data_IF_419128021517
#
_entry.id   IF_419128021517
#
_cell.length_a   1.000
_cell.length_b   1.000
_cell.length_c   1.000
_cell.angle_alpha   90.00
_cell.angle_beta   90.00
_cell.angle_gamma   90.00
#
_symmetry.space_group_name_H-M   'P 1'
#
loop_
_entity.id
_entity.type
_entity.pdbx_description
1 polymer ?
#
# COMPACT_ATOMS: atom_id res chain seq x y z
N UNK A 1 -38.22 14.60 14.07
CA UNK A 1 -37.33 14.12 15.43
C UNK A 1 -35.79 14.09 14.81
N UNK A 2 -34.84 15.04 15.20
CA UNK A 2 -33.60 15.30 14.96
C UNK A 2 -32.75 14.39 15.96
N UNK A 3 -32.67 12.92 15.75
CA UNK A 3 -31.83 12.22 16.39
C UNK A 3 -30.56 12.88 16.88
N UNK A 4 -30.02 13.34 18.06
CA UNK A 4 -28.98 14.14 18.72
C UNK A 4 -28.11 12.59 18.97
N UNK A 5 -27.03 12.86 17.64
CA UNK A 5 -26.00 11.42 17.76
C UNK A 5 -25.59 11.48 19.33
N UNK A 6 -25.09 10.36 19.70
CA UNK A 6 -24.89 9.70 21.16
C UNK A 6 -23.35 10.83 20.86
N UNK A 7 -23.29 11.56 22.41
CA UNK A 7 -21.55 12.44 22.51
C UNK A 7 -21.14 11.73 22.80
N UNK A 8 -19.74 11.09 22.58
CA UNK A 8 -18.55 10.48 23.05
C UNK A 8 -17.85 11.30 23.97
N UNK A 9 -16.96 11.01 25.30
CA UNK A 9 -15.98 11.97 25.51
C UNK A 9 -15.06 11.02 25.05
N UNK A 10 -14.00 11.52 24.10
CA UNK A 10 -12.56 10.67 23.61
C UNK A 10 -11.57 11.56 24.25
N UNK A 11 -10.39 10.26 24.61
CA UNK A 11 -9.49 10.63 25.45
C UNK A 11 -8.13 9.60 24.48
N UNK A 12 -6.91 10.41 24.12
CA UNK A 12 -5.93 9.79 23.26
C UNK A 12 -4.46 10.10 24.26
N UNK A 13 -5.09 9.07 25.17
CA UNK A 13 -3.73 8.69 26.29
C UNK A 13 -2.80 7.28 25.85
N UNK A 14 -1.64 7.27 26.93
CA UNK A 14 -1.01 6.46 26.31
C UNK A 14 -1.54 4.68 27.32
N UNK A 15 -1.34 4.11 26.47
CA UNK A 15 -2.05 2.32 26.54
C UNK A 15 -0.97 2.54 27.94
N UNK A 16 -1.86 1.81 29.20
CA UNK A 16 -0.80 1.66 30.85
C UNK A 16 -0.52 0.37 30.27
N UNK A 17 0.96 0.80 30.78
CA UNK A 17 2.44 -0.76 30.18
C UNK A 17 1.77 -1.90 30.88
N UNK A 18 0.52 -2.36 32.32
CA UNK A 18 0.03 -3.61 32.37
C UNK A 18 -1.16 -4.33 32.10
N UNK A 19 -1.16 -3.22 30.86
CA UNK A 19 -2.88 -3.54 30.12
C UNK A 19 -2.51 -4.97 29.21
N UNK A 20 -3.01 -5.64 28.95
CA UNK A 20 -2.99 -7.22 28.18
C UNK A 20 -4.23 -6.84 27.10
N UNK A 21 -3.09 -7.06 25.86
CA UNK A 21 -3.38 -6.73 24.73
C UNK A 21 -4.62 -8.10 23.79
N UNK A 22 -5.65 -7.56 23.34
CA UNK A 22 -6.65 -8.58 23.05
C UNK A 22 -5.57 -9.21 21.92
N UNK A 23 -5.68 -10.88 22.28
CA UNK A 23 -5.47 -11.47 21.31
C UNK A 23 -6.59 -12.37 20.35
N UNK A 24 -6.58 -11.51 19.12
CA UNK A 24 -8.10 -11.85 17.88
C UNK A 24 -7.18 -13.35 17.26
N UNK A 25 -8.32 -14.00 17.21
CA UNK A 25 -7.93 -15.64 16.15
C UNK A 25 -7.07 -15.43 15.38
N UNK A 26 -6.10 -16.61 15.11
CA UNK A 26 -4.88 -16.59 14.47
C UNK A 26 -5.57 -15.88 12.74
N UNK A 27 -4.34 -15.40 12.59
CA UNK A 27 -5.02 -14.73 10.77
C UNK A 27 -4.82 -16.12 9.78
N UNK A 28 -5.76 -16.07 9.15
CA UNK A 28 -5.68 -16.97 7.84
C UNK A 28 -4.23 -16.85 7.15
N UNK A 29 -3.16 -17.99 7.24
CA UNK A 29 -2.12 -17.67 6.67
C UNK A 29 -1.50 -16.37 5.82
N UNK A 30 -2.60 -16.13 4.32
CA UNK A 30 -2.58 -15.75 3.46
C UNK A 30 -2.70 -13.84 3.75
N UNK A 31 -3.12 -13.51 5.16
CA UNK A 31 -3.79 -12.22 5.03
C UNK A 31 -2.20 -11.28 5.86
N UNK A 32 -0.83 -11.99 6.19
CA UNK A 32 -0.04 -11.49 6.33
C UNK A 32 1.00 -11.15 4.97
N UNK A 33 1.15 -12.11 4.22
CA UNK A 33 1.63 -12.16 3.22
C UNK A 33 1.11 -10.71 2.01
N UNK A 34 -0.43 -10.61 2.34
CA UNK A 34 -1.31 -9.45 1.33
C UNK A 34 -0.80 -7.78 1.88
N UNK A 35 -0.91 -8.05 3.51
CA UNK A 35 -0.41 -6.90 3.68
C UNK A 35 0.84 -6.53 4.22
N UNK A 36 2.26 -7.74 3.66
CA UNK A 36 3.38 -7.28 3.44
C UNK A 36 3.76 -6.68 1.54
N UNK A 37 2.68 -7.50 0.90
CA UNK A 37 2.59 -6.93 -0.67
C UNK A 37 2.52 -5.54 -0.51
N UNK A 38 1.49 -5.02 -0.09
CA UNK A 38 1.07 -3.59 -0.11
C UNK A 38 1.97 -2.78 0.52
N UNK A 39 2.98 -2.74 1.55
CA UNK A 39 3.50 -2.34 2.32
C UNK A 39 5.29 -2.51 1.54
N UNK A 40 5.26 -3.55 0.82
CA UNK A 40 6.67 -3.36 -0.02
C UNK A 40 6.51 -2.58 -1.10
N UNK A 41 5.48 -2.49 -1.56
CA UNK A 41 5.18 -1.76 -3.17
C UNK A 41 4.95 -0.31 -2.35
N UNK A 42 4.30 0.34 -1.54
CA UNK A 42 4.81 1.47 -0.91
C UNK A 42 6.21 1.92 -1.24
N UNK A 43 6.71 0.83 -0.70
CA UNK A 43 8.54 1.55 0.02
C UNK A 43 8.77 1.72 -1.03
N UNK A 44 9.09 0.55 -1.93
CA UNK A 44 9.68 0.85 -3.32
C UNK A 44 9.31 1.74 -3.76
N UNK A 45 8.48 2.10 -4.21
CA UNK A 45 7.65 3.40 -4.87
C UNK A 45 8.28 4.74 -4.26
N UNK A 46 8.79 4.42 -2.68
CA UNK A 46 9.03 5.89 -2.41
C UNK A 46 7.70 6.67 -1.76
N UNK A 47 6.67 5.70 -1.45
CA UNK A 47 5.07 6.33 -0.82
C UNK A 47 5.37 5.91 0.29
N UNK A 48 5.95 5.82 1.22
CA UNK A 48 6.02 5.31 2.72
C UNK A 48 7.41 6.32 2.83
N UNK A 49 7.39 7.43 3.61
CA UNK A 49 8.46 8.06 4.01
C UNK A 49 8.46 7.63 5.28
N UNK A 50 9.70 8.38 6.18
CA UNK A 50 10.32 8.24 7.55
C UNK A 50 9.05 7.89 8.26
N UNK A 51 8.46 8.66 8.31
CA UNK A 51 7.11 9.54 9.48
C UNK A 51 6.41 8.33 9.47
N UNK A 52 6.01 8.07 8.11
CA UNK A 52 4.84 6.89 8.18
C UNK A 52 4.54 5.96 8.22
N UNK A 53 3.71 5.80 8.75
CA UNK A 53 3.20 3.79 9.46
C UNK A 53 2.25 3.00 8.67
N UNK A 54 3.05 1.88 8.04
CA UNK A 54 1.91 0.57 7.74
C UNK A 54 1.67 -0.17 8.61
N UNK A 55 1.42 -0.13 9.78
CA UNK A 55 0.92 -1.11 10.54
C UNK A 55 0.14 -2.67 10.35
N UNK A 56 0.35 -3.78 11.05
CA UNK A 56 -0.61 -5.11 10.60
C UNK A 56 -0.83 -5.80 11.71
N UNK A 57 -1.94 -5.98 11.44
CA UNK A 57 -2.78 -6.77 13.22
C UNK A 57 -2.05 -5.64 14.71
N UNK A 58 -2.13 -4.48 14.41
CA UNK A 58 -1.13 -3.87 15.34
C UNK A 58 -2.29 -2.94 16.52
N UNK A 59 -1.99 -2.93 17.26
CA UNK A 59 -3.09 -2.35 18.51
C UNK A 59 -3.71 -0.85 18.24
N UNK A 60 -4.15 0.36 17.92
CA UNK A 60 -4.71 1.42 17.68
C UNK A 60 -5.56 1.99 19.01
N UNK A 61 -5.09 2.72 19.66
CA UNK A 61 -5.91 2.59 20.99
C UNK A 61 -6.21 3.99 21.33
N UNK A 62 -7.39 3.96 22.04
CA UNK A 62 -8.44 5.20 22.68
C UNK A 62 -8.99 5.21 23.64
N UNK A 63 -9.20 6.10 24.56
CA UNK A 63 -10.01 6.30 25.65
C UNK A 63 -11.51 6.47 25.37
N UNK A 64 -12.73 6.06 25.22
CA UNK A 64 -14.13 6.09 25.06
C UNK A 64 -15.07 5.93 26.70
N UNK A 65 -15.53 7.27 27.32
CA UNK A 65 -16.24 7.23 28.01
C UNK A 65 -15.40 7.04 29.31
N UNK A 66 -14.14 6.80 29.51
CA UNK A 66 -13.57 6.52 30.34
C UNK A 66 -12.94 4.92 30.39
N UNK A 67 -13.11 4.36 29.80
CA UNK A 67 -13.33 3.07 29.08
C UNK A 67 -11.86 2.97 27.90
N UNK A 68 -10.73 2.02 27.95
CA UNK A 68 -9.82 1.75 27.03
C UNK A 68 -10.04 0.85 25.96
N UNK A 69 -10.63 0.96 25.21
CA UNK A 69 -10.73 0.49 23.68
C UNK A 69 -9.15 0.07 22.77
N UNK A 70 -9.23 -0.72 21.94
CA UNK A 70 -8.42 -1.25 21.06
C UNK A 70 -8.96 -2.21 19.93
N UNK A 71 -8.15 -1.46 18.64
CA UNK A 71 -8.81 -2.40 17.70
C UNK A 71 -7.27 -2.60 16.85
N UNK A 72 -7.06 -3.76 16.52
CA UNK A 72 -5.75 -4.46 15.82
C UNK A 72 -6.72 -4.32 14.13
N UNK A 73 -6.37 -3.06 13.06
CA UNK A 73 -6.76 -3.50 11.78
C UNK A 73 -5.56 -4.58 11.00
N UNK A 74 -6.26 -5.58 9.87
CA UNK A 74 -5.02 -5.93 9.37
C UNK A 74 -4.16 -5.41 8.30
N UNK A 75 -4.37 -4.15 8.28
CA UNK A 75 -3.60 -3.09 7.52
C UNK A 75 -4.08 -2.01 7.62
N UNK A 76 -3.35 -1.02 8.15
CA UNK A 76 -3.70 0.36 8.13
C UNK A 76 -2.33 1.49 7.29
N UNK A 77 -2.85 2.77 7.24
CA UNK A 77 -1.63 3.74 6.68
C UNK A 77 -1.87 5.03 7.56
N UNK A 78 -0.56 5.41 7.94
CA UNK A 78 -0.41 6.53 9.09
C UNK A 78 0.28 7.54 8.54
N UNK A 79 0.37 8.34 7.52
CA UNK A 79 0.82 9.37 6.63
C UNK A 79 1.71 9.66 7.80
N UNK A 80 1.53 10.41 9.31
CA UNK A 80 2.77 10.85 10.06
C UNK A 80 2.49 10.50 11.42
N UNK A 81 3.81 10.20 11.88
CA UNK A 81 4.01 10.23 13.41
C UNK A 81 4.35 10.98 13.84
N UNK A 82 4.60 11.74 15.25
CA UNK A 82 4.79 13.00 15.94
C UNK A 82 6.06 12.47 16.72
N UNK A 83 6.62 11.62 17.03
CA UNK A 83 6.99 10.64 18.09
C UNK A 83 8.01 10.01 17.62
N UNK A 84 9.25 9.21 18.03
CA UNK A 84 9.92 8.71 17.50
C UNK A 84 9.56 7.08 16.99
N UNK A 85 10.19 6.06 16.36
CA UNK A 85 9.47 5.05 16.02
C UNK A 85 9.85 4.44 17.47
N UNK A 86 10.54 4.00 18.03
CA UNK A 86 10.70 3.40 19.12
C UNK A 86 9.79 3.81 20.33
N UNK A 87 8.99 4.90 20.20
CA UNK A 87 8.33 5.82 20.97
C UNK A 87 6.54 4.48 21.00
N UNK A 88 6.60 3.78 19.53
CA UNK A 88 5.34 3.46 19.34
C UNK A 88 5.83 1.79 19.15
N UNK A 89 6.39 1.28 20.00
CA UNK A 89 6.10 -0.45 19.80
C UNK A 89 5.18 -1.03 20.18
N UNK A 90 4.32 -1.01 21.16
CA UNK A 90 3.32 -1.52 21.44
C UNK A 90 1.72 -1.88 21.45
N UNK A 91 1.48 -0.07 20.71
CA UNK A 91 0.06 0.47 20.54
C UNK A 91 0.78 1.56 19.85
N UNK A 92 -0.60 2.07 18.96
CA UNK A 92 -0.66 3.39 18.51
C UNK A 92 -1.54 4.29 19.34
N UNK A 93 -1.47 5.45 19.43
CA UNK A 93 -2.65 6.35 20.07
C UNK A 93 -2.95 7.53 19.13
N UNK A 94 -3.54 7.86 18.31
CA UNK A 94 -4.14 8.98 17.89
C UNK A 94 -3.91 10.06 18.18
N UNK A 95 -3.55 10.94 17.68
CA UNK A 95 -3.40 12.55 18.09
C UNK A 95 -2.29 12.56 19.08
N UNK A 96 -2.05 11.50 20.35
CA UNK A 96 -0.81 11.75 21.18
C UNK A 96 0.13 11.20 20.34
N UNK A 97 0.50 10.47 18.92
CA UNK A 97 1.71 9.66 18.86
C UNK A 97 1.46 9.95 17.12
N UNK A 98 0.93 11.08 16.75
CA UNK A 98 0.50 10.97 15.48
C UNK A 98 -0.89 11.03 15.06
N UNK A 99 -1.18 11.31 13.48
CA UNK A 99 -2.12 11.31 12.95
C UNK A 99 -3.37 10.41 12.63
N UNK A 100 -4.30 10.52 12.42
CA UNK A 100 -5.56 9.49 11.98
C UNK A 100 -5.09 8.48 11.37
N UNK A 101 -5.08 7.54 11.28
CA UNK A 101 -4.70 6.16 9.89
C UNK A 101 -6.06 7.01 8.80
N UNK A 102 -5.18 7.17 7.56
CA UNK A 102 -5.37 7.68 6.79
C UNK A 102 -6.46 6.64 5.67
N UNK A 103 -5.94 5.22 5.66
CA UNK A 103 -6.82 4.02 5.45
C UNK A 103 -6.67 3.25 6.35
N UNK A 104 -7.53 2.38 6.39
CA UNK A 104 -7.70 0.87 7.17
C UNK A 104 -8.54 0.06 6.70
N UNK A 105 -8.00 -1.04 6.73
CA UNK A 105 -7.96 -2.06 5.63
C UNK A 105 -8.50 -3.55 6.82
N UNK A 106 -9.70 -4.39 6.41
CA UNK A 106 -9.87 -5.66 7.05
C UNK A 106 -10.19 -6.54 6.09
N UNK A 107 -9.43 -7.68 6.39
CA UNK A 107 -9.45 -8.61 5.59
C UNK A 107 -10.41 -9.95 5.72
N UNK A 108 -11.33 -10.00 5.00
CA UNK A 108 -12.32 -11.03 5.44
C UNK A 108 -11.86 -12.48 5.55
N UNK A 109 -12.22 -13.29 6.75
CA UNK A 109 -12.06 -14.91 6.85
C UNK A 109 -13.38 -15.24 7.07
N UNK A 110 -13.34 -16.42 6.46
CA UNK A 110 -14.45 -17.73 6.49
C UNK A 110 -15.26 -17.29 7.92
N UNK A 111 -15.03 -16.65 9.03
CA UNK A 111 -15.08 -17.17 9.75
C UNK A 111 -15.91 -15.90 10.89
N UNK A 112 -15.60 -15.13 10.53
CA UNK A 112 -16.15 -13.59 11.29
C UNK A 112 -17.06 -12.46 10.47
N UNK A 113 -17.65 -12.08 10.78
CA UNK A 113 -18.41 -10.62 10.80
C UNK A 113 -18.38 -9.33 11.03
N UNK A 114 -17.20 -9.61 11.88
CA UNK A 114 -17.05 -8.41 13.16
C UNK A 114 -16.75 -6.88 12.37
N UNK A 115 -15.94 -6.77 10.79
CA UNK A 115 -15.77 -5.78 10.32
C UNK A 115 -16.52 -5.10 10.17
N UNK A 116 -18.09 -5.54 9.66
CA UNK A 116 -19.45 -5.21 9.49
C UNK A 116 -20.10 -4.51 10.53
N UNK A 117 -19.34 -4.83 11.69
CA UNK A 117 -20.02 -4.43 13.11
C UNK A 117 -20.45 -3.21 13.42
N UNK A 118 -21.42 -2.75 13.45
CA UNK A 118 -21.65 -1.05 13.90
C UNK A 118 -22.15 -1.17 15.28
N UNK A 119 -22.18 -2.29 16.04
CA UNK A 119 -22.13 -1.86 17.50
C UNK A 119 -21.45 -1.01 18.07
N UNK A 120 -22.58 -0.36 18.72
CA UNK A 120 -22.16 1.08 19.54
C UNK A 120 -21.57 0.53 20.92
N UNK A 121 -22.10 -0.56 21.48
CA UNK A 121 -21.88 -1.18 23.15
C UNK A 121 -20.52 -1.49 22.90
N UNK A 122 -19.70 -1.67 24.12
CA UNK A 122 -18.51 -1.89 24.45
C UNK A 122 -18.45 -3.43 24.39
N UNK A 123 -17.11 -3.99 23.99
CA UNK A 123 -16.22 -3.51 23.23
C UNK A 123 -17.09 -3.22 21.92
N UNK A 124 -17.41 -1.68 21.36
CA UNK A 124 -17.71 -1.42 19.98
C UNK A 124 -16.88 -2.08 18.61
N UNK A 125 -18.07 -2.04 17.63
CA UNK A 125 -17.74 -2.86 16.45
C UNK A 125 -16.80 -2.44 15.70
N UNK A 126 -15.95 -2.88 14.85
CA UNK A 126 -15.08 -2.42 13.66
C UNK A 126 -15.19 -1.24 12.91
N UNK A 127 -16.74 -1.40 12.67
CA UNK A 127 -17.09 -0.33 11.69
C UNK A 127 -17.46 0.87 11.93
N UNK A 128 -18.05 0.93 12.96
CA UNK A 128 -18.64 1.46 13.99
C UNK A 128 -17.04 2.81 15.31
N UNK A 129 -16.59 2.06 14.90
CA UNK A 129 -14.98 1.92 15.85
C UNK A 129 -13.99 3.39 15.17
N UNK A 130 -14.06 2.84 13.44
CA UNK A 130 -13.50 3.56 12.44
C UNK A 130 -14.17 4.77 12.40
N UNK A 131 -15.25 4.72 12.07
CA UNK A 131 -16.15 5.84 11.32
C UNK A 131 -16.49 6.82 12.40
N UNK A 132 -17.16 6.64 13.62
CA UNK A 132 -17.94 7.32 14.35
C UNK A 132 -16.53 7.77 15.71
N UNK A 133 -15.77 6.76 16.06
CA UNK A 133 -14.39 7.18 17.09
C UNK A 133 -13.36 7.50 16.47
N UNK A 134 -12.70 6.90 15.50
CA UNK A 134 -11.47 7.58 14.96
C UNK A 134 -11.69 8.51 13.85
N UNK A 135 -12.45 8.04 13.17
CA UNK A 135 -13.38 8.95 11.36
C UNK A 135 -12.10 8.81 10.94
N UNK A 136 -11.49 7.73 10.13
CA UNK A 136 -10.36 7.48 9.38
C UNK A 136 -11.04 7.59 8.19
N UNK A 137 -10.52 8.62 7.06
CA UNK A 137 -10.91 9.22 5.91
C UNK A 137 -11.88 7.66 4.98
N UNK A 138 -10.61 6.90 4.66
CA UNK A 138 -10.81 5.93 3.76
C UNK A 138 -10.78 4.22 4.30
N UNK A 139 -12.08 3.60 4.81
CA UNK A 139 -11.91 2.13 5.49
C UNK A 139 -12.60 1.34 4.25
N UNK A 140 -11.87 0.03 4.40
CA UNK A 140 -11.67 -0.70 3.19
C UNK A 140 -12.03 -2.10 3.76
N UNK A 141 -13.13 -3.20 2.78
CA UNK A 141 -13.47 -4.20 3.29
C UNK A 141 -12.76 -5.50 2.25
N UNK A 142 -12.01 -6.11 2.93
CA UNK A 142 -11.45 -6.89 1.34
C UNK A 142 -11.55 -9.13 1.54
N UNK A 143 -12.27 -9.06 0.61
CA UNK A 143 -12.14 -10.63 0.89
C UNK A 143 -11.49 -11.68 -0.40
N UNK A 144 -10.60 -12.25 0.70
CA UNK A 144 -9.43 -12.62 -0.28
C UNK A 144 -10.22 -14.03 -1.23
N UNK A 145 -11.08 -14.83 -0.64
CA UNK A 145 -11.87 -16.13 -1.38
C UNK A 145 -12.58 -15.12 -2.83
N UNK A 146 -13.82 -14.03 -2.55
CA UNK A 146 -13.89 -13.93 -3.82
C UNK A 146 -13.33 -12.67 -4.98
N UNK A 147 -12.32 -12.11 -4.18
CA UNK A 147 -11.81 -11.09 -4.39
C UNK A 147 -12.66 -9.43 -4.49
N UNK A 148 -13.58 -9.54 -3.70
CA UNK A 148 -14.67 -8.52 -3.65
C UNK A 148 -13.87 -7.31 -2.54
N UNK A 149 -13.26 -6.18 -2.62
CA UNK A 149 -13.22 -5.08 -2.01
C UNK A 149 -14.25 -3.78 -2.32
N UNK A 150 -14.69 -3.56 -1.17
CA UNK A 150 -15.82 -3.05 -0.47
C UNK A 150 -14.75 -1.70 0.06
N UNK A 151 -15.15 -0.66 -0.65
CA UNK A 151 -14.26 0.64 -0.30
C UNK A 151 -15.55 1.84 0.63
N UNK A 152 -15.01 2.35 1.62
CA UNK A 152 -15.97 3.00 2.76
C UNK A 152 -15.32 4.30 2.43
N UNK A 153 -16.16 5.79 2.29
CA UNK A 153 -15.53 6.89 2.91
C UNK A 153 -16.09 7.87 3.68
N UNK A 154 -15.17 8.51 4.60
CA UNK A 154 -16.27 9.31 5.80
C UNK A 154 -16.56 10.37 4.56
N UNK A 155 -18.29 10.45 4.66
CA UNK A 155 -18.53 11.53 4.18
C UNK A 155 -18.72 12.97 5.63
N UNK A 156 -19.00 13.97 4.82
CA UNK A 156 -19.19 15.84 5.36
C UNK A 156 -20.35 15.46 6.92
N UNK A 157 -21.08 14.00 6.66
CA UNK A 157 -21.68 13.88 8.06
C UNK A 157 -21.31 13.27 9.02
N UNK A 158 -20.18 12.79 9.08
CA UNK A 158 -19.13 11.73 9.57
C UNK A 158 -20.14 10.90 9.17
N UNK A 159 -20.16 10.06 8.43
CA UNK A 159 -21.00 8.46 8.39
C UNK A 159 -20.01 8.32 7.14
N UNK A 160 -19.70 6.80 6.81
CA UNK A 160 -18.99 6.19 5.79
C UNK A 160 -20.45 5.74 5.06
N UNK A 161 -19.64 6.14 3.61
CA UNK A 161 -20.87 6.35 2.34
C UNK A 161 -20.00 5.20 1.33
N UNK A 162 -20.61 3.71 0.79
CA UNK A 162 -19.96 2.84 0.15
C UNK A 162 -19.65 3.82 -1.31
N UNK A 163 -18.56 3.54 -1.77
CA UNK A 163 -17.36 3.99 -2.44
C UNK A 163 -17.83 3.45 -3.97
N UNK A 164 -18.26 4.18 -5.13
CA UNK A 164 -17.41 2.83 -6.32
C UNK A 164 -16.74 3.16 -7.31
N UNK A 165 -15.94 1.85 -7.06
CA UNK A 165 -15.03 1.63 -8.34
C UNK A 165 -15.20 2.86 -9.41
N UNK A 166 -13.29 2.67 -9.88
CA UNK A 166 -13.54 3.45 -11.40
C UNK A 166 -13.68 2.07 -12.69
N UNK A 167 -13.68 2.74 -13.72
CA UNK A 167 -14.05 1.47 -15.48
C UNK A 167 -13.07 0.57 -14.63
N UNK A 168 -11.54 0.61 -14.11
CA UNK A 168 -10.71 -0.54 -14.10
C UNK A 168 -10.68 -0.98 -12.51
N UNK A 169 -12.18 -0.98 -11.78
CA UNK A 169 -11.99 -1.76 -10.76
C UNK A 169 -11.56 -1.26 -9.58
N UNK A 170 -11.29 -0.06 -9.43
CA UNK A 170 -9.83 0.69 -8.81
C UNK A 170 -10.35 2.06 -7.74
N UNK A 171 -10.10 2.22 -6.71
CA UNK A 171 -10.67 3.33 -5.53
C UNK A 171 -9.62 4.17 -5.30
N UNK A 172 -9.87 4.72 -5.44
CA UNK A 172 -9.01 6.34 -5.33
C UNK A 172 -9.06 6.49 -3.86
N UNK A 173 -7.66 6.50 -3.17
CA UNK A 173 -7.39 6.94 -2.04
C UNK A 173 -6.72 8.97 -1.87
N UNK A 174 -7.50 9.70 -1.72
CA UNK A 174 -6.67 10.94 -1.84
C UNK A 174 -5.17 11.01 -0.85
N UNK A 175 -5.34 10.98 0.29
CA UNK A 175 -4.45 10.79 1.23
C UNK A 175 -3.34 10.51 0.55
N UNK A 176 -3.53 9.40 -0.16
CA UNK A 176 -2.16 8.34 -0.46
C UNK A 176 -1.76 8.88 -2.21
N UNK A 177 -2.09 9.56 -2.55
CA UNK A 177 -2.12 9.31 -4.23
C UNK A 177 -2.00 8.65 -5.04
N UNK A 178 -2.84 7.39 -4.62
CA UNK A 178 -3.03 6.33 -5.04
C UNK A 178 -4.34 5.84 -5.01
N UNK A 179 -4.67 5.27 -6.91
CA UNK A 179 -5.54 3.85 -6.09
C UNK A 179 -5.34 2.30 -5.86
N UNK A 180 -6.01 2.14 -5.05
CA UNK A 180 -6.35 0.61 -4.42
C UNK A 180 -6.90 -0.17 -5.47
N UNK A 181 -6.60 -1.14 -5.95
CA UNK A 181 -7.74 -2.09 -6.79
C UNK A 181 -7.26 -3.97 -6.31
N UNK A 182 -7.87 -4.39 -6.85
CA UNK A 182 -7.73 -5.77 -6.90
C UNK A 182 -7.28 -6.65 -8.02
N UNK A 183 -6.30 -7.14 -7.84
CA UNK A 183 -5.42 -8.16 -9.24
C UNK A 183 -5.39 -9.55 -8.45
N UNK A 184 -5.55 -10.43 -9.92
CA UNK A 184 -5.53 -11.73 -9.52
C UNK A 184 -4.60 -12.72 -9.85
N UNK A 185 -3.77 -13.28 -9.51
CA UNK A 185 -2.81 -13.86 -10.18
C UNK A 185 -1.66 -14.69 -9.11
N UNK A 186 -0.57 -14.45 -9.63
CA UNK A 186 0.47 -15.76 -8.53
C UNK A 186 1.42 -14.75 -7.71
N UNK A 187 1.89 -14.74 -6.34
CA UNK A 187 3.04 -14.24 -5.72
C UNK A 187 3.05 -15.09 -4.53
N UNK A 188 4.48 -15.40 -4.28
CA UNK A 188 5.31 -16.26 -3.40
C UNK A 188 4.18 -18.05 -3.24
N UNK A 189 3.84 -18.57 -4.41
CA UNK A 189 3.54 -20.02 -5.06
C UNK A 189 2.32 -19.79 -4.42
N UNK A 190 1.43 -18.42 -4.17
CA UNK A 190 -0.06 -18.55 -3.55
C UNK A 190 -0.58 -17.78 -4.93
N UNK A 191 -1.70 -18.37 -5.54
CA UNK A 191 -2.96 -17.93 -6.29
C UNK A 191 -3.63 -17.50 -5.38
N UNK A 192 -4.46 -16.31 -6.70
CA UNK A 192 -5.56 -15.66 -5.82
C UNK A 192 -5.84 -14.67 -6.16
N UNK A 193 -6.58 -13.91 -5.49
CA UNK A 193 -6.73 -11.89 -5.08
C UNK A 193 -6.17 -11.57 -4.65
N UNK A 194 -4.78 -10.27 -4.83
CA UNK A 194 -4.27 -9.09 -3.77
C UNK A 194 -4.93 -7.88 -4.30
N UNK A 195 -4.35 -7.03 -3.24
CA UNK A 195 -4.24 -5.99 -3.40
C UNK A 195 -3.09 -4.91 -3.50
N UNK A 196 -3.47 -4.23 -4.98
CA UNK A 196 -2.50 -3.53 -5.23
C UNK A 196 -2.36 -2.04 -5.60
N UNK A 197 -1.54 -1.22 -5.82
CA UNK A 197 -1.51 -0.03 -5.59
C UNK A 197 -0.82 1.09 -7.12
N UNK A 198 -1.88 1.69 -7.77
CA UNK A 198 -1.57 2.20 -9.04
C UNK A 198 -1.01 3.67 -8.19
N UNK A 199 -0.68 4.65 -9.44
CA UNK A 199 -0.50 5.96 -9.31
C UNK A 199 -1.04 6.32 -10.08
N UNK A 200 -1.23 8.04 -10.34
CA UNK A 200 -2.15 9.01 -10.58
C UNK A 200 -2.16 8.83 -12.05
N UNK A 201 -1.24 8.23 -12.68
CA UNK A 201 -1.15 7.88 -13.98
C UNK A 201 -1.48 6.87 -14.62
N UNK A 202 -1.65 6.12 -13.76
CA UNK A 202 -2.18 4.29 -13.94
C UNK A 202 -1.07 3.17 -14.19
N UNK A 203 0.08 3.68 -13.48
CA UNK A 203 1.08 3.05 -13.56
C UNK A 203 0.96 1.97 -11.88
N UNK A 204 1.07 0.78 -12.38
CA UNK A 204 1.31 -0.50 -11.60
C UNK A 204 2.47 -0.14 -10.30
N UNK A 205 2.20 0.11 -9.21
CA UNK A 205 3.39 0.24 -8.28
C UNK A 205 3.99 -1.20 -8.05
N UNK A 206 4.73 -1.72 -8.84
CA UNK A 206 5.93 -2.74 -8.81
C UNK A 206 6.10 -3.66 -7.14
N UNK A 207 6.12 -4.80 -7.30
CA UNK A 207 6.83 -5.57 -6.40
C UNK A 207 8.30 -5.79 -6.65
N UNK A 208 8.62 -6.04 -5.84
CA UNK A 208 10.53 -5.99 -5.78
C UNK A 208 10.68 -7.22 -6.77
N UNK A 209 10.60 -8.05 -6.94
CA UNK A 209 10.66 -9.31 -7.66
C UNK A 209 9.93 -8.65 -9.25
N UNK A 210 9.18 -7.83 -9.89
CA UNK A 210 8.52 -7.70 -10.76
C UNK A 210 9.26 -6.27 -11.37
N UNK A 211 9.83 -5.61 -10.42
CA UNK A 211 10.93 -4.40 -10.66
C UNK A 211 12.20 -4.68 -11.16
N UNK A 212 12.47 -6.17 -10.41
CA UNK A 212 13.81 -6.88 -10.86
C UNK A 212 14.32 -7.19 -11.82
N UNK A 213 12.89 -7.27 -12.05
CA UNK A 213 12.85 -8.33 -13.67
C UNK A 213 12.76 -7.36 -14.80
N UNK A 214 12.28 -6.17 -14.85
CA UNK A 214 12.07 -5.25 -15.33
C UNK A 214 13.16 -4.38 -15.56
N UNK A 215 14.20 -3.80 -14.71
CA UNK A 215 15.64 -3.99 -14.46
C UNK A 215 16.56 -4.73 -15.64
N UNK A 216 16.42 -5.80 -14.94
CA UNK A 216 16.99 -7.02 -16.02
C UNK A 216 16.71 -7.26 -17.34
N UNK A 217 15.61 -6.70 -18.22
CA UNK A 217 15.15 -6.54 -19.41
C UNK A 217 15.92 -5.05 -19.49
N UNK A 218 15.85 -4.09 -19.05
CA UNK A 218 16.24 -2.55 -19.51
C UNK A 218 17.10 -3.22 -20.06
N UNK A 219 18.59 -3.81 -18.69
CA UNK A 219 20.15 -3.76 -19.14
C UNK A 219 20.15 -5.14 -20.54
N UNK A 220 19.51 -5.59 -20.46
CA UNK A 220 19.68 -6.60 -21.62
C UNK A 220 19.33 -6.10 -22.97
N UNK A 221 18.45 -5.54 -23.47
CA UNK A 221 18.05 -4.29 -24.27
C UNK A 221 19.45 -3.11 -24.64
N UNK A 222 20.12 -2.82 -23.46
CA UNK A 222 20.92 -1.41 -23.76
C UNK A 222 22.22 -2.17 -24.24
N UNK A 223 22.24 -3.82 -23.49
CA UNK A 223 23.45 -4.22 -23.89
C UNK A 223 23.51 -4.80 -25.65
N UNK A 224 22.13 -5.44 -25.60
CA UNK A 224 21.86 -5.71 -27.30
C UNK A 224 22.63 -4.14 -28.23
N UNK A 225 21.79 -3.05 -27.73
CA UNK A 225 21.87 -2.07 -28.33
C UNK A 225 23.27 -2.06 -28.68
N UNK A 226 24.24 -1.61 -27.46
CA UNK A 226 25.81 -1.30 -27.34
C UNK A 226 26.65 -2.09 -28.46
N UNK A 227 26.10 -3.37 -28.35
CA UNK A 227 26.96 -4.53 -28.58
C UNK A 227 26.66 -4.53 -30.40
N UNK A 228 25.35 -3.84 -31.03
CA UNK A 228 24.84 -3.63 -32.28
C UNK A 228 25.58 -2.42 -32.93
N UNK A 229 25.77 -1.61 -32.38
CA UNK A 229 26.34 -0.31 -32.15
C UNK A 229 27.97 -0.52 -32.61
N UNK A 230 28.59 -1.12 -31.42
CA UNK A 230 29.96 -1.51 -31.64
C UNK A 230 30.13 -2.54 -33.18
N UNK A 231 29.38 -3.20 -33.60
CA UNK A 231 29.33 -3.87 -34.46
C UNK A 231 28.88 -3.18 -36.09
N UNK A 232 28.54 -2.23 -35.49
CA UNK A 232 28.36 -1.10 -37.18
C UNK A 232 29.49 -0.36 -37.65
N UNK A 233 29.74 0.02 -35.84
CA UNK A 233 31.33 1.15 -35.92
C UNK A 233 32.55 0.25 -36.40
N UNK A 234 32.58 -1.29 -35.76
CA UNK A 234 33.49 -1.79 -36.24
C UNK A 234 33.55 -2.17 -38.42
N UNK A 235 32.16 -2.62 -38.62
CA UNK A 235 31.98 -2.90 -40.05
C UNK A 235 32.68 -1.65 -40.81
N UNK A 236 32.32 -0.28 -40.07
CA UNK A 236 32.42 0.92 -40.72
C UNK A 236 33.55 1.11 -40.79
N UNK A 237 34.04 0.63 -40.02
CA UNK A 237 35.82 1.19 -39.85
C UNK A 237 36.73 0.35 -40.83
N UNK A 238 36.35 -1.52 -40.51
CA UNK A 238 36.75 -2.23 -42.14
C UNK A 238 36.31 -1.59 -43.45
N UNK A 239 35.66 -1.07 -43.43
CA UNK A 239 35.13 -0.47 -45.12
C UNK A 239 36.18 0.72 -45.23
N UNK A 240 35.96 1.78 -44.20
CA UNK A 240 37.15 2.80 -44.20
C UNK A 240 38.53 2.40 -44.42
N UNK A 241 38.99 1.41 -43.80
CA UNK A 241 40.60 0.53 -44.47
C UNK A 241 40.67 0.28 -45.75
N UNK A 242 39.51 -0.66 -45.84
CA UNK A 242 39.53 -1.04 -47.55
C UNK A 242 39.53 -0.03 -48.28
N UNK A 243 38.28 0.82 -47.85
CA UNK A 243 38.71 2.24 -48.95
C UNK A 243 40.22 3.18 -49.24
N UNK A 244 40.70 3.18 -48.19
CA UNK A 244 41.72 3.36 -47.89
C UNK A 244 43.27 3.01 -48.96
N UNK A 245 42.60 1.50 -48.61
CA UNK A 245 43.70 0.74 -49.09
C UNK A 245 43.58 0.47 -50.78
N UNK A 246 42.39 0.93 -50.72
CA UNK A 246 42.26 0.89 -52.65
C UNK A 246 42.21 2.04 -53.40
N UNK A 247 42.49 3.39 -52.51
CA UNK A 247 43.05 4.70 -53.27
C UNK A 247 44.43 4.63 -52.92
N UNK A 248 45.30 4.22 -52.01
CA UNK A 248 46.36 4.04 -52.63
C UNK A 248 46.95 3.18 -53.48
N UNK A 249 46.44 1.92 -53.78
CA UNK A 249 46.59 1.05 -54.42
C UNK A 249 46.05 1.79 -56.94
N UNK A 250 45.03 2.44 -56.28
CA UNK A 250 45.00 3.57 -57.35
C UNK A 250 46.03 4.42 -57.57
N UNK A 251 47.17 4.85 -56.77
CA UNK A 251 48.12 5.75 -57.05
C UNK A 251 47.62 7.11 -56.30
N UNK A 252 46.28 7.38 -55.38
CA UNK A 252 45.67 8.54 -55.02
C UNK A 252 45.84 8.18 -53.26
N UNK A 253 46.90 9.49 -52.80
CA UNK A 253 47.09 9.54 -51.74
C UNK A 253 45.52 10.20 -50.64
N UNK A 254 44.61 9.33 -50.21
CA UNK A 254 43.90 10.20 -49.09
C UNK A 254 44.67 10.86 -47.90
N UNK A 255 43.64 12.23 -48.30
CA UNK A 255 44.10 12.89 -47.08
C UNK A 255 43.06 12.62 -45.98
N UNK A 256 44.31 12.92 -44.88
CA UNK A 256 43.46 12.59 -43.77
C UNK A 256 42.04 13.11 -42.74
#
# INVERSE_FOLDING_TARGET
MLASSPTYTIAWEKLPDDFVLPDDPVDNINQPALAAALTASLQLAGKLPEKALTPTNYGICVTINGKIVVKAPDWAYIPQITVARQDVIRSYTPQLQGEIPALVLEFLSDTDGGEYSVKETYPPGKFFFYEQILQVPNYGIFDLETGTLEQYRLGEARRYCLESANEQGRFWIPEMQLFLGVWQGERENRQGYWLRWWDEQGNLLLWGTERVEQERQRAEQERQRAEQERQRAEQEHQRAERLVAQLRAAGIEPEG
#
